data_IF_090766193440
#
_entry.id   IF_090766193440
#
_cell.length_a   1.000
_cell.length_b   1.000
_cell.length_c   1.000
_cell.angle_alpha   90.00
_cell.angle_beta   90.00
_cell.angle_gamma   90.00
#
_symmetry.space_group_name_H-M   'P 1'
#
loop_
_entity.id
_entity.type
_entity.pdbx_description
1 polymer ?
#
# COMPACT_ATOMS: atom_id res chain seq x y z
N UNK A 1 0.04 23.43 16.60
CA UNK A 1 1.42 22.62 16.73
C UNK A 1 2.26 23.48 16.09
N UNK A 2 3.51 24.11 16.77
CA UNK A 2 4.61 24.67 15.77
C UNK A 2 5.68 23.19 15.46
N UNK A 3 5.90 23.24 14.71
CA UNK A 3 6.38 22.34 14.07
C UNK A 3 8.10 22.59 14.43
N UNK A 4 8.44 23.44 14.51
CA UNK A 4 10.10 24.01 14.55
C UNK A 4 10.92 23.35 15.87
N UNK A 5 10.24 23.11 17.14
CA UNK A 5 11.17 22.40 17.60
C UNK A 5 11.27 20.44 17.48
N UNK A 6 10.60 20.21 16.97
CA UNK A 6 9.78 18.90 16.37
C UNK A 6 11.32 18.37 14.72
N UNK A 7 12.01 19.44 14.17
CA UNK A 7 12.61 19.35 13.48
C UNK A 7 14.20 19.89 13.73
N UNK A 8 14.02 19.58 14.45
CA UNK A 8 15.48 20.56 15.47
C UNK A 8 16.89 19.59 15.43
N UNK A 9 16.15 18.21 15.37
CA UNK A 9 17.43 17.30 14.89
C UNK A 9 17.81 17.27 13.08
N UNK A 10 17.08 17.85 12.14
CA UNK A 10 16.91 17.82 11.13
C UNK A 10 18.14 18.52 10.71
N UNK A 11 19.13 18.55 9.44
CA UNK A 11 19.82 19.53 8.67
C UNK A 11 18.93 20.68 8.67
N UNK A 12 19.76 21.93 7.79
CA UNK A 12 19.00 23.16 7.53
C UNK A 12 18.06 22.67 6.26
N UNK A 13 18.81 22.06 5.51
CA UNK A 13 18.60 21.51 3.88
C UNK A 13 17.37 20.49 4.00
N UNK A 14 17.16 19.61 5.08
CA UNK A 14 16.51 18.55 4.76
C UNK A 14 14.91 19.59 5.98
N UNK A 15 15.40 20.47 6.45
CA UNK A 15 14.09 20.88 7.46
C UNK A 15 13.69 22.08 5.94
N UNK A 16 14.34 22.75 5.80
CA UNK A 16 13.73 23.50 4.65
C UNK A 16 13.16 22.87 3.40
N UNK A 17 13.43 21.13 3.27
CA UNK A 17 13.02 20.50 2.03
C UNK A 17 11.48 20.11 2.56
N UNK A 18 11.44 19.65 3.99
CA UNK A 18 10.17 19.03 4.99
C UNK A 18 9.01 20.54 4.84
N UNK A 19 8.99 21.59 5.09
CA UNK A 19 8.51 22.49 5.31
C UNK A 19 8.19 22.71 3.81
N UNK A 20 8.58 22.95 2.89
CA UNK A 20 8.26 22.87 1.65
C UNK A 20 6.92 22.06 0.93
N UNK A 21 7.42 20.51 1.02
CA UNK A 21 6.85 19.34 0.83
C UNK A 21 5.66 19.77 1.65
N UNK A 22 5.28 19.76 3.00
CA UNK A 22 4.24 20.63 3.74
C UNK A 22 3.42 21.60 3.13
N UNK A 23 3.97 22.46 2.80
CA UNK A 23 3.39 23.86 2.06
C UNK A 23 2.65 23.09 0.66
N UNK A 24 3.53 22.80 -0.26
CA UNK A 24 3.50 21.95 -1.53
C UNK A 24 1.84 21.58 -1.52
N UNK A 25 1.81 20.24 -0.90
CA UNK A 25 0.77 19.52 -0.31
C UNK A 25 -0.34 19.77 -0.31
N UNK A 26 -0.37 20.91 0.68
CA UNK A 26 -1.34 21.98 0.88
C UNK A 26 -1.66 22.91 0.06
N UNK A 27 -1.14 23.11 -0.39
CA UNK A 27 -1.46 23.92 -2.07
C UNK A 27 -2.55 23.15 -3.28
N UNK A 28 -2.18 21.51 -2.46
CA UNK A 28 -2.74 20.40 -3.78
C UNK A 28 -3.66 20.38 -3.37
N UNK A 29 -3.88 20.06 -2.05
CA UNK A 29 -5.09 20.18 -1.56
C UNK A 29 -6.26 21.14 -1.60
N UNK A 30 -5.82 22.18 -1.67
CA UNK A 30 -6.52 24.10 -2.36
C UNK A 30 -6.75 23.41 -3.59
N UNK A 31 -6.30 23.28 -4.58
CA UNK A 31 -6.18 23.03 -5.67
C UNK A 31 -7.50 21.90 -6.09
N UNK A 32 -7.60 20.99 -5.54
CA UNK A 32 -8.51 19.38 -5.27
C UNK A 32 -10.32 19.89 -4.82
N UNK A 33 -10.81 19.35 -5.44
CA UNK A 33 -12.48 19.29 -4.75
C UNK A 33 -12.36 18.19 -3.95
N UNK A 34 -12.24 18.74 -2.84
CA UNK A 34 -12.19 18.02 -1.93
C UNK A 34 -13.40 18.28 -0.67
N UNK A 35 -14.39 17.00 -0.54
CA UNK A 35 -15.91 17.60 0.35
C UNK A 35 -15.28 17.60 1.62
N UNK A 36 -16.36 18.50 2.42
CA UNK A 36 -15.80 18.65 3.94
C UNK A 36 -15.74 17.33 5.05
N UNK A 37 -16.15 16.46 4.53
CA UNK A 37 -15.82 15.33 5.02
C UNK A 37 -14.28 14.72 5.22
N UNK A 38 -14.13 14.48 3.63
CA UNK A 38 -12.42 14.59 3.62
C UNK A 38 -11.37 15.37 4.11
N UNK A 39 -11.39 17.03 4.38
CA UNK A 39 -10.81 17.81 4.94
C UNK A 39 -10.78 17.86 6.04
N UNK A 40 -11.95 17.17 7.04
CA UNK A 40 -12.13 17.15 8.31
C UNK A 40 -11.11 16.10 8.92
N UNK A 41 -11.08 14.87 8.35
CA UNK A 41 -10.44 13.78 8.05
C UNK A 41 -9.10 13.98 8.09
N UNK A 42 -8.64 14.87 6.96
CA UNK A 42 -6.90 14.67 6.62
C UNK A 42 -6.47 15.69 7.63
N UNK A 43 -7.41 16.68 8.21
CA UNK A 43 -6.83 17.90 9.40
C UNK A 43 -6.86 17.26 10.63
N UNK A 44 -7.27 16.28 11.06
CA UNK A 44 -6.98 14.79 12.00
C UNK A 44 -6.13 14.22 11.82
N UNK A 45 -5.67 13.74 10.40
CA UNK A 45 -4.91 12.66 10.19
C UNK A 45 -3.42 13.42 10.08
N UNK A 46 -3.29 14.66 9.31
CA UNK A 46 -2.16 15.08 9.25
C UNK A 46 -1.36 15.12 10.11
N UNK A 47 -1.62 15.97 11.99
CA UNK A 47 -0.56 15.95 12.57
C UNK A 47 -0.28 14.96 13.13
N UNK A 48 -0.87 13.99 13.38
CA UNK A 48 -0.42 12.16 13.81
C UNK A 48 0.77 11.84 12.71
N UNK A 49 0.04 12.07 11.46
CA UNK A 49 1.18 11.82 10.46
C UNK A 49 2.60 12.55 10.34
N UNK A 50 2.34 13.74 10.06
CA UNK A 50 3.51 14.35 10.91
C UNK A 50 4.40 14.54 11.89
N UNK A 51 3.71 14.26 13.07
CA UNK A 51 4.69 13.89 14.04
C UNK A 51 5.34 12.81 14.13
N UNK A 52 4.63 11.65 13.31
CA UNK A 52 5.54 10.57 13.32
C UNK A 52 6.76 10.79 12.32
N UNK A 53 6.51 10.99 11.23
CA UNK A 53 7.20 11.09 10.10
C UNK A 53 8.80 11.99 10.00
N UNK A 54 8.21 13.16 10.69
CA UNK A 54 9.18 14.46 11.32
C UNK A 54 10.41 13.78 12.52
N UNK A 55 9.72 12.89 13.02
CA UNK A 55 10.86 12.73 14.25
C UNK A 55 11.89 11.74 13.24
N UNK A 56 11.93 11.80 12.41
CA UNK A 56 12.80 10.95 11.76
C UNK A 56 14.03 11.02 11.31
N UNK A 57 14.74 10.84 11.05
CA UNK A 57 15.93 11.24 10.37
C UNK A 57 16.06 11.31 8.80
N UNK A 58 14.97 10.21 8.36
CA UNK A 58 14.84 10.47 6.72
C UNK A 58 13.90 11.36 6.71
N UNK A 59 13.28 11.82 7.46
CA UNK A 59 12.34 12.72 7.51
C UNK A 59 11.81 13.07 6.03
N UNK A 60 12.79 14.24 5.15
CA UNK A 60 12.31 14.42 3.66
C UNK A 60 12.10 13.97 3.14
N UNK A 61 12.61 12.70 2.96
CA UNK A 61 12.67 11.52 1.86
C UNK A 61 11.10 10.66 2.03
N UNK A 62 11.24 10.76 3.23
CA UNK A 62 10.14 9.63 3.77
C UNK A 62 8.89 10.68 3.31
N UNK A 63 8.47 12.12 3.82
CA UNK A 63 7.26 12.63 3.75
C UNK A 63 7.40 12.81 2.29
N UNK A 64 8.26 13.13 1.58
CA UNK A 64 8.31 13.35 -0.54
C UNK A 64 7.29 12.15 -0.48
N UNK A 65 7.37 10.71 -0.61
CA UNK A 65 7.00 9.39 -0.55
C UNK A 65 5.72 9.34 -0.06
N UNK A 66 5.54 9.96 1.14
CA UNK A 66 3.76 9.98 1.52
C UNK A 66 2.81 10.83 0.58
N UNK A 67 3.68 11.82 0.56
CA UNK A 67 2.70 13.45 0.34
C UNK A 67 2.54 12.72 -1.13
N UNK A 68 3.00 12.39 -2.07
CA UNK A 68 3.03 12.17 -3.67
C UNK A 68 1.61 10.59 -3.48
N UNK A 69 1.48 10.05 -2.30
CA UNK A 69 1.12 8.72 -1.80
C UNK A 69 -0.67 9.31 -1.65
N UNK A 70 -0.50 10.65 -0.86
CA UNK A 70 -2.08 10.86 -0.11
C UNK A 70 -2.63 12.36 -1.13
N UNK A 71 -1.89 12.68 -2.13
CA UNK A 71 -2.12 13.06 -3.51
C UNK A 71 -2.87 12.29 -4.23
N UNK A 72 -2.44 11.07 -4.74
CA UNK A 72 -3.26 10.29 -5.22
C UNK A 72 -4.31 9.61 -4.82
N UNK A 73 -4.99 9.94 -3.25
CA UNK A 73 -5.91 9.09 -2.43
C UNK A 73 -6.79 10.37 -1.71
N UNK A 74 -6.56 11.00 -1.97
CA UNK A 74 -7.13 12.44 -1.32
C UNK A 74 -8.78 12.77 -1.79
N UNK A 75 -8.55 12.32 -2.60
CA UNK A 75 -9.84 12.07 -3.19
C UNK A 75 -11.30 10.70 -3.13
N UNK A 76 -10.60 10.37 -2.17
CA UNK A 76 -11.40 9.01 -1.58
C UNK A 76 -11.40 8.70 -0.64
N UNK A 77 -12.01 9.53 0.17
CA UNK A 77 -12.52 9.86 1.51
C UNK A 77 -12.10 8.03 2.79
N UNK A 78 -12.62 7.39 2.22
CA UNK A 78 -12.60 6.22 2.73
C UNK A 78 -11.53 5.52 2.94
N UNK A 79 -10.01 5.80 2.15
CA UNK A 79 -9.05 5.22 2.38
C UNK A 79 -8.20 6.76 3.76
N UNK A 80 -8.42 7.55 3.61
CA UNK A 80 -8.05 8.78 4.75
C UNK A 80 -8.61 9.01 5.96
N UNK A 81 -10.17 7.72 5.76
CA UNK A 81 -10.99 7.54 7.19
C UNK A 81 -9.95 6.07 7.67
N UNK A 82 -9.57 5.62 6.97
CA UNK A 82 -8.98 3.80 7.43
C UNK A 82 -7.77 4.51 7.97
N UNK A 83 -6.78 5.21 7.46
CA UNK A 83 -5.53 5.66 7.69
C UNK A 83 -5.25 6.57 9.38
N UNK A 84 -6.70 7.19 9.61
CA UNK A 84 -7.40 8.17 11.05
C UNK A 84 -8.07 7.04 11.48
N UNK A 85 -8.32 6.37 11.18
CA UNK A 85 -8.94 5.33 12.25
C UNK A 85 -8.48 4.21 12.75
N UNK A 86 -6.98 3.77 12.06
CA UNK A 86 -6.31 2.38 12.41
C UNK A 86 -4.54 3.59 12.35
N UNK A 87 -4.16 3.65 13.72
CA UNK A 87 -3.08 4.15 13.62
C UNK A 87 -1.74 3.33 13.47
N UNK A 88 -1.94 1.63 13.47
CA UNK A 88 -1.40 0.86 13.46
C UNK A 88 -1.13 0.46 11.87
N UNK A 89 -2.24 0.79 11.22
CA UNK A 89 -2.12 1.09 9.69
C UNK A 89 -0.89 2.34 9.49
N UNK A 90 -1.38 3.38 9.75
CA UNK A 90 -0.53 4.30 9.25
C UNK A 90 0.78 4.38 9.88
N UNK A 91 1.37 3.91 11.05
CA UNK A 91 2.81 3.70 11.39
C UNK A 91 3.51 2.30 10.24
N UNK A 92 2.57 1.13 9.60
CA UNK A 92 3.34 0.54 9.03
C UNK A 92 3.26 0.88 7.60
N UNK A 93 2.45 1.51 7.43
CA UNK A 93 2.62 2.99 6.17
C UNK A 93 4.28 3.61 6.28
N UNK A 94 4.22 4.24 6.90
CA UNK A 94 4.92 5.30 7.32
C UNK A 94 6.59 4.56 7.16
N UNK A 95 6.77 3.30 7.99
CA UNK A 95 7.34 2.79 8.03
C UNK A 95 7.90 1.65 6.81
N UNK A 96 7.27 1.21 6.02
CA UNK A 96 7.19 0.71 4.57
C UNK A 96 7.96 1.83 3.66
N UNK A 97 7.45 3.07 3.35
CA UNK A 97 7.79 4.15 2.58
C UNK A 97 8.84 5.02 2.74
N UNK A 98 9.03 4.48 4.29
CA UNK A 98 10.83 5.21 4.09
C UNK A 98 11.53 4.44 3.94
N UNK A 99 11.07 2.92 4.31
CA UNK A 99 12.58 1.85 4.01
C UNK A 99 12.10 1.74 2.62
N UNK A 100 11.60 1.57 1.42
CA UNK A 100 11.40 1.33 -0.10
C UNK A 100 10.26 1.72 -0.64
N UNK A 101 11.19 2.76 -1.84
CA UNK A 101 10.47 4.04 -2.66
C UNK A 101 9.38 2.68 -3.26
N UNK A 102 9.42 1.64 -3.75
CA UNK A 102 9.28 0.96 -4.55
C UNK A 102 7.49 0.07 -4.11
N UNK A 103 7.62 0.16 -2.59
CA UNK A 103 6.48 0.10 -1.88
C UNK A 103 5.90 1.62 -1.92
N UNK A 104 6.16 2.43 -1.59
CA UNK A 104 5.59 3.74 -1.87
C UNK A 104 4.75 3.66 -3.27
N UNK A 105 5.54 3.23 -4.17
CA UNK A 105 5.19 3.61 -5.66
C UNK A 105 3.86 2.83 -6.00
N UNK A 106 4.12 1.38 -5.35
CA UNK A 106 3.05 0.45 -5.00
C UNK A 106 1.89 0.84 -4.19
N UNK A 107 1.49 1.26 -3.88
CA UNK A 107 1.15 1.76 -2.88
C UNK A 107 -0.04 2.71 -3.19
N UNK A 108 0.66 4.10 -3.69
CA UNK A 108 0.34 5.25 -4.44
C UNK A 108 -0.49 4.64 -5.68
N UNK A 109 -0.32 3.87 -6.39
CA UNK A 109 -0.61 3.05 -7.98
C UNK A 109 -1.86 2.47 -7.36
N UNK A 110 -1.39 1.96 -6.45
CA UNK A 110 -2.74 0.76 -5.94
C UNK A 110 -3.32 1.03 -4.73
N UNK A 111 -4.03 1.86 -4.43
CA UNK A 111 -4.32 2.19 -3.30
C UNK A 111 -4.88 1.16 -2.37
N UNK A 112 -6.17 0.36 -3.02
CA UNK A 112 -7.13 -0.88 -1.97
C UNK A 112 -6.06 -1.28 -1.33
N UNK A 113 -4.35 -1.46 -1.83
CA UNK A 113 -3.48 -2.43 -0.65
C UNK A 113 -3.15 -1.61 1.05
N UNK A 114 -4.19 -0.42 1.15
CA UNK A 114 -3.85 -0.04 2.34
C UNK A 114 -4.57 -0.90 3.46
N UNK A 115 -5.82 -1.98 2.59
CA UNK A 115 -6.32 -2.78 3.73
C UNK A 115 -5.29 -3.70 3.93
N UNK A 116 -3.93 -4.26 3.45
CA UNK A 116 -3.08 -5.24 3.88
C UNK A 116 -2.42 -4.88 4.99
N UNK A 117 -2.12 -3.20 5.50
CA UNK A 117 -1.44 -2.52 6.41
C UNK A 117 -2.27 -2.62 8.13
N UNK A 118 -3.57 -3.36 8.05
CA UNK A 118 -4.38 -3.61 8.79
C UNK A 118 -4.23 -4.86 10.09
N UNK A 119 -3.91 -5.52 9.45
CA UNK A 119 -2.82 -6.76 9.89
C UNK A 119 -1.66 -7.07 9.66
N UNK A 120 -0.58 -6.63 10.51
CA UNK A 120 0.65 -7.29 10.81
C UNK A 120 0.27 -8.56 10.64
N UNK A 121 0.46 -9.35 10.94
CA UNK A 121 0.76 -10.86 10.74
C UNK A 121 0.29 -11.47 9.57
N UNK A 122 -0.56 -10.83 8.35
CA UNK A 122 -0.55 -11.36 7.29
C UNK A 122 0.51 -10.72 6.19
N UNK A 123 0.85 -8.72 6.54
CA UNK A 123 1.49 -8.28 5.89
C UNK A 123 2.89 -8.93 6.06
N UNK A 124 3.28 -9.06 6.98
CA UNK A 124 4.93 -9.82 7.46
C UNK A 124 5.01 -11.04 7.70
N UNK A 125 3.99 -12.12 7.38
CA UNK A 125 3.82 -13.56 7.38
C UNK A 125 3.54 -13.47 5.80
N UNK A 126 4.49 -13.53 4.64
CA UNK A 126 4.22 -14.56 3.07
C UNK A 126 3.34 -15.68 3.01
N UNK A 127 2.61 -15.96 2.45
CA UNK A 127 2.05 -16.92 2.01
C UNK A 127 3.10 -18.25 1.99
N UNK A 128 2.64 -19.28 2.49
CA UNK A 128 3.10 -20.68 2.66
C UNK A 128 3.14 -20.73 1.01
N UNK A 129 4.75 -21.37 0.56
CA UNK A 129 4.61 -21.88 -0.68
C UNK A 129 3.58 -22.60 -1.42
N UNK A 130 3.14 -23.38 -0.68
CA UNK A 130 2.35 -24.32 -0.92
C UNK A 130 0.69 -23.66 -1.28
N UNK A 131 0.82 -22.77 -0.64
CA UNK A 131 -0.69 -22.12 0.11
C UNK A 131 -1.54 -21.38 -1.12
N UNK A 132 -0.51 -20.79 -2.05
CA UNK A 132 -0.49 -19.68 -3.35
C UNK A 132 -1.98 -20.13 -4.03
N UNK A 133 -1.66 -20.95 -4.31
CA UNK A 133 -3.16 -21.65 -4.97
C UNK A 133 -4.63 -21.34 -4.50
N UNK A 134 -4.22 -22.15 -3.46
CA UNK A 134 -5.48 -22.14 -2.30
C UNK A 134 -5.86 -20.90 -1.52
N UNK A 135 -4.88 -19.85 -1.56
CA UNK A 135 -5.65 -18.53 -1.24
C UNK A 135 -5.71 -18.03 -2.47
N UNK A 136 -5.25 -17.90 -3.88
CA UNK A 136 -6.24 -17.37 -5.35
C UNK A 136 -7.25 -18.18 -5.65
N UNK A 137 -7.63 -19.39 -5.23
CA UNK A 137 -8.86 -19.60 -5.21
C UNK A 137 -9.85 -19.09 -4.25
N UNK A 138 -9.85 -18.86 -2.85
CA UNK A 138 -10.46 -18.09 -1.63
C UNK A 138 -10.42 -16.95 -1.96
N UNK A 139 -9.64 -16.00 -2.66
CA UNK A 139 -9.69 -14.67 -3.26
C UNK A 139 -10.83 -14.56 -4.23
N UNK A 140 -10.61 -15.86 -5.00
CA UNK A 140 -11.80 -15.54 -6.44
C UNK A 140 -13.34 -16.20 -6.07
N UNK A 141 -13.26 -16.76 -4.73
CA UNK A 141 -14.60 -17.15 -4.69
C UNK A 141 -15.64 -16.25 -4.21
N UNK A 142 -15.47 -14.77 -4.20
CA UNK A 142 -16.21 -13.67 -4.36
C UNK A 142 -16.96 -13.36 -5.48
N UNK A 143 -16.06 -13.52 -6.39
CA UNK A 143 -15.93 -12.73 -7.60
C UNK A 143 -16.84 -13.51 -8.70
N UNK A 144 -17.38 -13.27 -9.53
CA UNK A 144 -19.03 -14.12 -10.25
C UNK A 144 -17.90 -14.01 -11.37
N UNK A 145 -17.96 -15.75 -11.87
CA UNK A 145 -16.95 -16.51 -12.68
C UNK A 145 -17.70 -16.26 -14.03
N UNK A 146 -19.09 -15.80 -13.69
CA UNK A 146 -19.09 -15.06 -15.39
C UNK A 146 -19.02 -14.17 -16.01
N UNK A 147 -18.07 -13.01 -15.07
CA UNK A 147 -17.35 -11.83 -14.99
C UNK A 147 -16.24 -11.92 -15.65
N UNK A 148 -15.88 -11.77 -16.68
CA UNK A 148 -14.29 -12.10 -17.19
C UNK A 148 -13.60 -10.58 -16.69
N UNK A 149 -13.80 -9.52 -16.35
CA UNK A 149 -13.57 -8.68 -16.69
C UNK A 149 -13.19 -8.36 -15.00
N UNK A 150 -14.44 -8.91 -14.02
CA UNK A 150 -14.10 -8.98 -12.61
C UNK A 150 -12.80 -9.96 -12.02
N UNK A 151 -13.14 -10.66 -12.68
CA UNK A 151 -12.24 -12.17 -12.70
C UNK A 151 -10.65 -11.27 -12.90
N UNK A 152 -10.55 -10.99 -14.07
CA UNK A 152 -9.08 -10.54 -14.46
C UNK A 152 -8.58 -9.40 -13.59
N UNK A 153 -9.54 -8.42 -12.56
CA UNK A 153 -9.29 -7.58 -12.18
C UNK A 153 -8.98 -8.09 -10.61
N UNK A 154 -9.73 -9.04 -10.19
CA UNK A 154 -9.04 -9.82 -8.94
C UNK A 154 -7.97 -10.62 -8.81
N UNK A 155 -7.48 -11.28 -10.39
CA UNK A 155 -6.69 -11.50 -10.21
C UNK A 155 -4.66 -10.55 -10.35
N UNK A 156 -5.69 -9.46 -10.62
CA UNK A 156 -4.30 -8.32 -10.57
C UNK A 156 -4.39 -7.76 -9.14
N UNK A 157 -5.46 -7.63 -8.63
CA UNK A 157 -5.22 -6.63 -6.97
C UNK A 157 -4.61 -8.37 -6.34
N UNK A 158 -4.90 -9.13 -6.39
CA UNK A 158 -4.23 -10.68 -5.70
C UNK A 158 -2.90 -11.05 -5.78
N UNK A 159 -2.17 -10.35 -6.98
CA UNK A 159 -0.64 -10.77 -7.56
C UNK A 159 -0.27 -9.13 -6.97
N UNK A 160 -0.81 -7.86 -6.67
CA UNK A 160 -0.30 -7.02 -6.00
C UNK A 160 0.03 -7.04 -4.42
N UNK A 161 -0.98 -7.91 -3.94
CA UNK A 161 -1.30 -7.95 -2.09
C UNK A 161 -0.04 -8.50 -2.35
N UNK A 162 0.08 -9.91 -2.99
CA UNK A 162 1.36 -10.95 -2.81
C UNK A 162 2.63 -10.24 -2.51
N UNK A 163 2.64 -9.27 -3.99
CA UNK A 163 4.22 -8.85 -3.65
C UNK A 163 4.45 -7.47 -3.05
N UNK A 164 2.99 -7.12 -2.26
CA UNK A 164 3.50 -6.28 -1.37
C UNK A 164 4.28 -7.23 -0.10
N UNK A 165 3.21 -7.59 0.33
CA UNK A 165 3.43 -8.97 1.39
C UNK A 165 5.15 -9.32 1.32
N UNK A 166 5.27 -9.63 0.10
CA UNK A 166 6.74 -10.65 -0.48
C UNK A 166 7.40 -9.62 0.17
N UNK A 167 7.06 -8.04 -0.48
CA UNK A 167 8.60 -7.34 -0.30
C UNK A 167 8.51 -6.52 1.07
N UNK A 168 7.15 -6.52 1.33
CA UNK A 168 7.16 -5.76 3.28
C UNK A 168 8.18 -7.18 4.27
N UNK A 169 7.89 -8.08 3.99
CA UNK A 169 8.45 -9.37 4.72
C UNK A 169 10.49 -9.43 4.38
N UNK A 170 10.41 -9.28 2.90
CA UNK A 170 12.20 -9.07 3.33
C UNK A 170 12.66 -7.61 3.45
N UNK A 171 11.87 -6.44 3.47
CA UNK A 171 12.55 -5.17 3.98
C UNK A 171 12.44 -5.60 6.11
N UNK A 172 11.26 -6.40 6.71
CA UNK A 172 11.14 -6.24 7.85
C UNK A 172 12.05 -7.60 8.60
N UNK A 173 13.08 -8.33 6.94
CA UNK A 173 13.54 -9.24 7.54
C UNK A 173 12.94 -10.68 8.39
N UNK A 174 11.50 -11.01 7.77
CA UNK A 174 10.79 -12.04 8.27
C UNK A 174 10.69 -13.08 6.91
N UNK A 175 11.06 -12.72 5.97
CA UNK A 175 11.46 -13.71 5.26
C UNK A 175 13.08 -13.23 4.46
N UNK A 176 13.81 -14.05 4.45
CA UNK A 176 15.30 -14.70 4.00
C UNK A 176 15.30 -13.68 2.13
N UNK A 177 15.93 -13.09 1.67
CA UNK A 177 16.31 -12.66 0.45
C UNK A 177 16.47 -13.45 0.00
N UNK A 178 16.85 -14.93 0.11
CA UNK A 178 17.13 -15.93 -0.84
C UNK A 178 16.14 -16.39 -1.33
N UNK A 179 15.04 -16.41 -0.38
CA UNK A 179 13.81 -17.03 -0.59
C UNK A 179 12.87 -15.87 -1.41
N UNK A 180 13.01 -15.07 -1.80
CA UNK A 180 12.19 -13.56 -2.63
C UNK A 180 11.95 -14.06 -3.68
N UNK A 181 12.67 -15.10 -4.99
CA UNK A 181 12.91 -15.58 -5.90
C UNK A 181 11.64 -17.09 -6.03
N UNK A 182 11.95 -17.23 -4.82
CA UNK A 182 11.08 -18.30 -4.67
C UNK A 182 9.77 -18.20 -4.50
N UNK A 183 8.95 -17.17 -3.92
CA UNK A 183 8.05 -16.70 -3.11
C UNK A 183 7.19 -16.42 -4.79
N UNK A 184 8.35 -15.07 -5.07
CA UNK A 184 7.47 -14.91 -6.88
C UNK A 184 7.84 -15.88 -7.96
N UNK A 185 8.47 -16.86 -7.56
CA UNK A 185 7.85 -18.06 -8.55
C UNK A 185 7.06 -18.70 -8.18
N UNK A 186 6.54 -19.06 -7.08
CA UNK A 186 5.13 -20.15 -6.63
C UNK A 186 4.11 -18.70 -6.03
N UNK A 187 3.95 -17.95 -6.54
CA UNK A 187 3.10 -16.85 -6.98
C UNK A 187 2.91 -16.61 -8.65
N UNK A 188 4.04 -16.51 -9.15
CA UNK A 188 3.72 -16.78 -10.61
C UNK A 188 2.98 -17.88 -11.66
N UNK A 189 3.56 -19.49 -10.74
CA UNK A 189 2.85 -20.17 -11.29
C UNK A 189 1.36 -20.50 -10.66
N UNK A 190 0.89 -20.17 -9.53
CA UNK A 190 -0.21 -19.74 -9.20
C UNK A 190 -1.61 -19.22 -9.95
N UNK A 191 -0.52 -17.96 -10.62
CA UNK A 191 -1.55 -17.17 -11.29
C UNK A 191 -1.24 -17.85 -13.21
N UNK A 192 -0.69 -18.21 -13.14
CA UNK A 192 -0.32 -19.11 -14.79
C UNK A 192 -1.66 -20.18 -14.86
N UNK A 193 -1.78 -20.70 -13.63
CA UNK A 193 -2.66 -22.49 -13.17
C UNK A 193 -4.40 -21.54 -13.07
N UNK A 194 -4.38 -20.37 -12.51
CA UNK A 194 -5.92 -19.71 -12.60
C UNK A 194 -6.07 -19.40 -13.89
N UNK A 195 -5.13 -18.30 -14.75
CA UNK A 195 -5.38 -18.05 -16.13
C UNK A 195 -5.57 -19.11 -17.36
N UNK A 196 -4.92 -20.21 -17.08
CA UNK A 196 -5.32 -21.08 -17.79
C UNK A 196 -6.89 -21.78 -17.49
N UNK A 197 -7.18 -22.09 -16.48
CA UNK A 197 -8.19 -22.17 -15.70
C UNK A 197 -9.26 -21.42 -16.19
N UNK A 198 -9.03 -20.08 -16.41
CA UNK A 198 -9.74 -19.16 -16.49
C UNK A 198 -10.16 -19.09 -18.29
N UNK A 199 -9.16 -19.41 -18.97
CA UNK A 199 -9.41 -19.35 -20.24
C UNK A 199 -9.98 -20.22 -21.19
N UNK A 200 -9.85 -21.60 -20.58
CA UNK A 200 -10.77 -22.99 -20.84
C UNK A 200 -11.92 -22.97 -20.34
N UNK A 201 -12.38 -22.89 -19.42
CA UNK A 201 -13.70 -22.13 -19.65
C UNK A 201 -14.58 -21.62 -19.79
N UNK A 202 -14.03 -20.10 -20.16
CA UNK A 202 -14.44 -19.06 -21.16
C UNK A 202 -14.31 -19.45 -22.95
N UNK A 203 -13.37 -20.76 -23.14
CA UNK A 203 -13.31 -21.72 -24.62
C UNK A 203 -14.07 -22.75 -24.67
N UNK A 204 -14.78 -22.73 -23.64
CA UNK A 204 -16.12 -23.50 -23.71
C UNK A 204 -15.46 -25.39 -24.12
N UNK A 205 -14.62 -25.71 -23.53
CA UNK A 205 -13.74 -27.14 -23.46
C UNK A 205 -14.54 -27.83 -22.34
N UNK A 206 -15.26 -28.74 -21.88
CA UNK A 206 -15.96 -29.45 -21.03
C UNK A 206 -14.81 -30.50 -20.83
N UNK A 207 -14.18 -30.01 -19.89
CA UNK A 207 -13.86 -31.10 -18.99
C UNK A 207 -14.72 -32.05 -17.79
N UNK A 208 -15.32 -32.83 -18.21
CA UNK A 208 -15.66 -34.01 -17.54
C UNK A 208 -15.03 -33.68 -15.70
#
# INVERSE_FOLDING_TARGET
MTLRPVLAHLSEDDRKQVLTLIADFRKELDKRTIGPRGRQVLDHLMPHLLSDVCAREDAAVTLSRITALLVGIVTRTTYLELLSEFPAALKHLISLCAASPMIASQLARYPLLLDELLDPNTLYQPTATDAYRDELRQYLLRVPEDDEEQQLEALRQFKQAQLLRIAAADIAGTLPVMKVSDHLTWLAEAMIDAVVQQAWVSNGCPLR
#
